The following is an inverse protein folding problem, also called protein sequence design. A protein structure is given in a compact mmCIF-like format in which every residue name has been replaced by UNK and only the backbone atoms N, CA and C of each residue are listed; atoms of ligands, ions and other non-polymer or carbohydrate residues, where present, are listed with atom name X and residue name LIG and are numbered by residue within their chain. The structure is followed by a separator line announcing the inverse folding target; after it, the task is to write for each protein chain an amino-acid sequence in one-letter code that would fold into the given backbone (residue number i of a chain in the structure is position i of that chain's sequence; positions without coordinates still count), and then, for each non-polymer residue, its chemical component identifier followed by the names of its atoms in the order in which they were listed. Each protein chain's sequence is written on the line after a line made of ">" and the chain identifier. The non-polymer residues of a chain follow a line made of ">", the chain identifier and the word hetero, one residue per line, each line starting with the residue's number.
data_IF_084621839245
#
_entry.id   IF_084621839245
#
_cell.length_a   1.000
_cell.length_b   1.000
_cell.length_c   1.000
_cell.angle_alpha   90.00
_cell.angle_beta   90.00
_cell.angle_gamma   90.00
#
_symmetry.space_group_name_H-M   'P 1'
#
loop_
_entity.id
_entity.type
_entity.pdbx_description
1 polymer ?
#
# COMPACT_ATOMS: atom_id res chain seq x y z
N UNK A 1 -4.91 11.94 -1.93
CA UNK A 1 -3.43 11.22 -1.98
C UNK A 1 -2.12 10.91 -2.15
N UNK A 2 -1.37 11.51 -1.08
CA UNK A 2 -0.42 12.30 -0.58
C UNK A 2 1.12 11.05 -0.25
N UNK A 3 0.26 10.15 0.15
CA UNK A 3 1.03 8.96 0.71
C UNK A 3 2.60 8.14 -0.38
N UNK A 4 2.25 8.05 -1.27
CA UNK A 4 3.31 7.24 -2.49
C UNK A 4 4.22 8.62 -2.68
N UNK A 5 4.25 9.94 -2.42
CA UNK A 5 4.97 11.22 -2.47
C UNK A 5 5.54 11.54 -1.59
N UNK A 6 5.46 11.23 -0.41
CA UNK A 6 6.19 10.99 0.86
C UNK A 6 7.80 10.39 0.89
N UNK A 7 8.58 11.42 1.18
CA UNK A 7 10.29 10.99 1.83
C UNK A 7 10.05 10.50 2.88
N UNK A 8 10.91 8.82 2.91
CA UNK A 8 11.43 8.54 4.43
C UNK A 8 11.16 9.59 5.32
N UNK A 9 11.98 10.45 5.19
CA UNK A 9 11.96 11.24 6.52
C UNK A 9 10.76 11.85 7.18
N UNK A 10 9.59 12.16 5.78
CA UNK A 10 8.48 12.44 6.50
C UNK A 10 7.27 11.28 7.08
N UNK A 11 7.65 10.27 6.42
CA UNK A 11 7.05 9.51 7.17
C UNK A 11 7.40 8.49 8.23
N UNK A 12 8.84 8.96 8.38
CA UNK A 12 9.27 9.25 9.99
C UNK A 12 8.53 10.34 11.05
N UNK A 13 8.99 10.81 10.58
CA UNK A 13 8.22 11.77 11.33
C UNK A 13 6.92 12.19 11.74
N UNK A 14 6.05 11.25 10.83
CA UNK A 14 4.80 11.29 11.24
C UNK A 14 4.45 10.35 12.30
N UNK A 15 5.61 9.25 11.80
CA UNK A 15 5.71 7.77 12.95
C UNK A 15 6.01 8.28 14.49
N UNK A 16 6.84 9.57 13.95
CA UNK A 16 7.04 10.08 15.61
C UNK A 16 6.03 10.76 16.32
N UNK A 17 5.25 11.29 15.83
CA UNK A 17 3.85 11.96 16.47
C UNK A 17 3.58 10.72 16.88
N UNK A 18 2.99 9.04 16.61
CA UNK A 18 2.19 8.49 16.64
C UNK A 18 3.22 8.06 18.24
N UNK A 19 4.62 7.57 18.71
CA UNK A 19 5.33 7.21 19.20
C UNK A 19 5.40 7.85 20.49
N UNK A 20 5.17 9.46 19.85
CA UNK A 20 4.76 10.52 21.62
C UNK A 20 3.67 10.05 22.04
N UNK A 21 2.55 10.01 21.36
CA UNK A 21 1.35 10.11 21.63
C UNK A 21 1.45 8.59 22.97
N UNK A 22 2.12 7.50 21.94
CA UNK A 22 1.97 5.72 22.83
C UNK A 22 2.63 6.03 23.91
N UNK A 23 3.85 6.63 24.12
CA UNK A 23 4.38 7.30 25.32
C UNK A 23 3.27 8.00 26.25
N UNK A 24 3.01 8.91 26.00
CA UNK A 24 1.76 9.72 27.02
C UNK A 24 0.48 8.68 27.47
N UNK A 25 0.19 8.23 26.56
CA UNK A 25 -0.97 6.90 26.91
C UNK A 25 -0.81 6.04 28.07
N UNK A 26 0.72 5.88 27.67
CA UNK A 26 1.02 4.24 28.83
C UNK A 26 1.85 4.86 29.76
N UNK A 27 2.11 5.88 29.51
CA UNK A 27 2.93 6.50 30.33
C UNK A 27 4.38 5.63 31.27
N UNK A 28 4.17 4.75 32.54
CA UNK A 28 5.05 3.83 33.08
C UNK A 28 5.08 2.48 31.97
N UNK A 29 3.75 1.79 31.81
CA UNK A 29 3.59 0.61 31.07
C UNK A 29 3.90 0.56 30.00
N UNK A 30 5.06 1.46 29.60
CA UNK A 30 5.62 1.72 27.75
C UNK A 30 6.95 1.10 28.02
N UNK A 31 7.21 -0.26 27.31
CA UNK A 31 7.57 -0.95 27.02
C UNK A 31 8.81 -0.92 25.71
N UNK A 32 8.00 -0.29 25.03
CA UNK A 32 8.64 -0.26 23.56
C UNK A 32 7.62 0.53 22.45
N UNK A 33 7.83 0.47 21.38
CA UNK A 33 6.96 1.25 20.24
C UNK A 33 6.20 -0.11 19.83
N UNK A 34 6.64 -1.04 19.61
CA UNK A 34 5.62 -2.58 18.65
C UNK A 34 4.82 -3.00 20.10
N UNK A 35 5.67 -2.98 21.66
CA UNK A 35 4.41 -3.47 22.15
C UNK A 35 3.19 -2.36 22.66
N UNK A 36 3.57 -1.05 22.31
CA UNK A 36 2.89 0.02 23.13
C UNK A 36 1.93 -0.25 21.56
N UNK A 37 1.76 -0.70 20.40
CA UNK A 37 1.28 -0.60 19.33
C UNK A 37 -0.24 -1.86 19.70
N UNK A 38 0.48 -2.94 20.09
CA UNK A 38 -0.01 -4.43 20.24
C UNK A 38 -1.10 -3.91 21.32
N UNK A 39 -0.63 -3.07 22.07
CA UNK A 39 -1.29 -2.98 23.68
C UNK A 39 -2.35 -1.92 23.43
N UNK A 40 -2.12 -0.64 22.67
CA UNK A 40 -3.25 0.11 21.80
C UNK A 40 -4.09 -0.32 21.00
N UNK A 41 -3.89 -1.87 20.28
CA UNK A 41 -4.41 -2.46 18.55
C UNK A 41 -4.11 -1.66 17.79
N UNK A 42 -3.24 -0.79 17.73
CA UNK A 42 -2.98 0.40 16.81
C UNK A 42 -1.84 -0.47 15.90
N UNK A 43 -2.11 0.01 14.29
CA UNK A 43 -0.96 -0.41 13.34
C UNK A 43 -0.30 0.79 13.26
N UNK A 44 1.12 0.38 12.46
CA UNK A 44 2.32 1.74 12.25
C UNK A 44 1.39 2.58 10.77
N UNK A 45 1.53 3.86 11.39
CA UNK A 45 0.64 4.77 10.28
C UNK A 45 1.02 4.45 8.72
N UNK A 46 2.47 3.98 8.11
CA UNK A 46 3.08 3.13 7.20
C UNK A 46 1.88 2.50 6.80
N UNK A 47 1.48 1.35 7.31
CA UNK A 47 1.48 0.69 7.11
C UNK A 47 -0.22 0.70 6.69
N UNK A 48 -0.81 1.34 7.63
CA UNK A 48 -2.77 1.77 7.65
C UNK A 48 -2.92 2.68 6.36
N UNK A 49 -2.07 3.92 6.12
CA UNK A 49 -2.10 4.08 4.84
C UNK A 49 -1.58 3.39 3.49
N UNK A 50 -0.78 2.38 3.72
CA UNK A 50 -0.94 1.26 2.21
C UNK A 50 -1.99 0.64 2.18
N UNK A 51 -2.48 0.06 3.25
CA UNK A 51 -4.09 -0.69 3.18
C UNK A 51 -4.80 0.38 2.79
N UNK A 52 -4.93 1.50 3.17
CA UNK A 52 -5.87 2.76 2.96
C UNK A 52 -6.22 2.96 1.16
N UNK A 53 -5.00 3.32 0.49
CA UNK A 53 -4.79 3.67 -1.01
C UNK A 53 -4.78 2.03 -1.63
N UNK A 54 -4.86 0.61 -0.69
CA UNK A 54 -5.44 -0.36 -1.78
C UNK A 54 -6.53 -0.63 -1.75
N UNK A 55 -7.05 0.00 -1.01
CA UNK A 55 -9.06 -0.01 -0.53
C UNK A 55 -9.23 0.91 -1.37
N UNK A 56 -8.53 1.86 -1.26
CA UNK A 56 -9.04 2.95 -2.42
C UNK A 56 -8.92 2.68 -3.65
N UNK A 57 -7.78 2.13 -4.14
CA UNK A 57 -7.44 1.94 -5.75
C UNK A 57 -8.60 0.09 -6.13
N UNK A 58 -9.35 -0.59 -4.89
CA UNK A 58 -10.32 -1.66 -5.18
C UNK A 58 -11.58 -0.83 -5.63
N UNK A 59 -11.80 0.57 -5.20
CA UNK A 59 -12.81 0.77 -4.72
C UNK A 59 -13.20 2.11 -6.11
N UNK A 60 -11.93 2.57 -6.53
CA UNK A 60 -11.82 3.29 -8.21
C UNK A 60 -12.05 1.70 -9.41
N UNK A 61 -11.82 1.05 -9.16
CA UNK A 61 -11.97 -0.66 -10.20
C UNK A 61 -13.51 -0.92 -10.22
N UNK A 62 -14.45 -0.27 -9.11
CA UNK A 62 -15.35 -0.28 -9.19
C UNK A 62 -16.59 0.96 -9.98
N UNK A 63 -15.77 1.69 -10.27
CA UNK A 63 -16.32 2.85 -10.70
C UNK A 63 -16.29 3.37 -11.94
N UNK A 64 -17.28 2.81 -12.99
CA UNK A 64 -16.93 2.97 -14.89
C UNK A 64 -16.29 4.45 -15.33
N UNK A 65 -16.32 5.40 -14.86
CA UNK A 65 -15.60 6.39 -15.06
C UNK A 65 -14.21 6.19 -14.76
N UNK A 66 -13.27 6.11 -13.89
CA UNK A 66 -12.31 6.22 -13.20
C UNK A 66 -11.69 5.15 -13.44
N UNK A 67 -12.19 3.75 -13.65
CA UNK A 67 -12.05 2.42 -14.38
C UNK A 67 -10.92 2.46 -15.72
N UNK A 68 -11.34 3.40 -16.41
CA UNK A 68 -10.19 3.19 -17.87
C UNK A 68 -8.90 4.18 -17.27
N UNK A 69 -8.68 4.59 -15.77
CA UNK A 69 -7.39 5.03 -15.56
C UNK A 69 -6.33 3.93 -15.46
N UNK A 70 -7.14 2.67 -15.03
CA UNK A 70 -6.54 1.13 -14.87
C UNK A 70 -7.04 0.05 -15.58
N UNK A 71 -5.96 -0.13 -17.04
CA UNK A 71 -6.45 -0.27 -17.96
C UNK A 71 -5.47 -1.60 -17.90
N UNK A 72 -6.28 -3.12 -18.00
CA UNK A 72 -5.52 -4.23 -17.96
C UNK A 72 -5.18 -4.71 -18.93
N UNK A 73 -4.07 -5.65 -18.51
CA UNK A 73 -2.97 -6.66 -19.66
C UNK A 73 -3.79 -7.20 -20.19
N UNK A 74 -3.91 -6.91 -21.39
CA UNK A 74 -4.50 -8.54 -22.19
C UNK A 74 -3.71 -9.04 -23.03
N UNK A 75 -2.24 -9.37 -22.79
CA UNK A 75 -1.08 -10.12 -23.34
C UNK A 75 -2.02 -11.60 -22.95
N UNK A 76 -2.04 -12.22 -24.31
CA UNK A 76 -2.67 -13.31 -24.61
C UNK A 76 -1.51 -14.32 -24.35
N UNK A 77 -0.02 -14.27 -23.82
CA UNK A 77 1.00 -14.99 -23.74
C UNK A 77 1.06 -14.52 -22.15
N UNK A 78 1.21 -16.11 -21.77
CA UNK A 78 1.30 -16.29 -19.95
C UNK A 78 2.58 -16.24 -19.66
N UNK A 79 2.90 -15.03 -19.11
CA UNK A 79 4.74 -15.03 -18.79
C UNK A 79 4.61 -15.00 -17.21
N UNK A 80 5.56 -15.58 -16.66
CA UNK A 80 5.89 -15.80 -15.35
C UNK A 80 5.74 -14.75 -14.22
N UNK A 81 6.37 -13.15 -14.57
CA UNK A 81 5.50 -12.30 -14.07
C UNK A 81 4.88 -11.48 -14.23
N UNK A 82 3.96 -11.78 -15.35
CA UNK A 82 2.58 -10.79 -16.30
C UNK A 82 2.18 -10.02 -14.81
N UNK A 83 2.10 -8.41 -15.32
CA UNK A 83 1.55 -7.87 -14.57
C UNK A 83 -0.09 -7.99 -15.06
N UNK A 84 -1.47 -7.83 -14.16
CA UNK A 84 -2.44 -7.58 -14.38
C UNK A 84 -2.97 -6.14 -14.86
N UNK A 85 -2.44 -5.23 -14.51
CA UNK A 85 -2.39 -3.88 -14.86
C UNK A 85 -1.23 -3.22 -15.82
N UNK A 86 -1.32 -2.64 -16.68
CA UNK A 86 -0.15 -1.71 -17.74
C UNK A 86 -0.04 -0.59 -16.79
N UNK A 87 1.66 -0.75 -16.17
CA UNK A 87 2.01 0.64 -15.79
C UNK A 87 2.48 1.20 -16.40
N UNK A 88 2.40 2.46 -17.10
CA UNK A 88 2.88 3.26 -17.65
C UNK A 88 4.53 3.37 -17.29
N UNK A 89 5.68 3.59 -18.35
CA UNK A 89 7.12 4.07 -17.99
C UNK A 89 6.93 5.21 -17.53
N UNK A 90 7.47 5.78 -16.73
CA UNK A 90 7.84 6.81 -15.34
C UNK A 90 9.32 7.25 -15.60
N UNK A 91 9.48 8.42 -16.63
CA UNK A 91 10.58 8.97 -16.46
C UNK A 91 11.60 9.67 -15.38
N UNK A 92 10.31 9.80 -14.65
CA UNK A 92 10.64 11.08 -13.28
C UNK A 92 9.79 9.74 -12.10
N UNK A 93 10.84 9.91 -11.05
CA UNK A 93 10.51 9.67 -9.54
C UNK A 93 9.19 10.33 -9.23
N UNK A 94 8.71 11.44 -9.46
CA UNK A 94 7.54 12.31 -9.19
C UNK A 94 6.38 11.93 -9.63
N UNK A 95 6.67 11.20 -10.87
CA UNK A 95 5.33 10.15 -12.12
C UNK A 95 5.38 9.21 -11.05
N UNK A 96 6.28 8.08 -11.22
CA UNK A 96 6.25 7.00 -10.24
C UNK A 96 5.74 7.25 -9.22
N UNK A 97 5.46 7.88 -8.30
CA UNK A 97 4.77 8.41 -6.96
C UNK A 97 4.35 9.04 -7.42
N UNK A 98 3.13 9.23 -7.91
CA UNK A 98 2.07 9.85 -8.21
C UNK A 98 0.67 8.54 -8.06
N UNK A 99 -0.30 9.03 -7.50
CA UNK A 99 -1.60 8.40 -7.04
C UNK A 99 -1.87 7.41 -7.68
N UNK A 100 -2.01 7.58 -9.49
CA UNK A 100 -2.30 6.23 -10.27
C UNK A 100 -0.93 5.28 -10.65
N UNK A 101 -0.01 5.17 -10.46
CA UNK A 101 0.84 4.43 -10.87
C UNK A 101 0.98 3.58 -9.50
N UNK A 102 1.17 4.33 -8.79
CA UNK A 102 1.04 3.72 -7.19
C UNK A 102 0.08 2.70 -6.69
N UNK A 103 -1.25 3.58 -7.45
CA UNK A 103 -2.11 2.29 -7.10
C UNK A 103 -1.95 0.95 -8.13
N UNK A 104 -1.78 1.28 -9.16
CA UNK A 104 -1.50 0.37 -10.16
C UNK A 104 -0.14 -1.02 -9.44
N UNK A 105 0.42 -0.42 -9.39
CA UNK A 105 1.54 -1.44 -8.41
C UNK A 105 1.27 -1.52 -7.10
N UNK A 106 0.69 -1.71 -6.21
CA UNK A 106 -0.35 -2.21 -5.41
C UNK A 106 -1.22 -3.07 -5.55
N UNK A 107 -2.21 -2.93 -6.66
CA UNK A 107 -2.95 -3.96 -7.25
C UNK A 107 -2.37 -5.46 -7.93
N UNK A 108 -1.38 -4.42 -8.62
CA UNK A 108 -0.47 -5.60 -9.01
C UNK A 108 0.27 -6.62 -8.27
N UNK A 109 1.03 -5.95 -6.91
CA UNK A 109 1.46 -7.03 -5.93
C UNK A 109 0.73 -7.79 -4.82
N UNK A 110 -0.75 -6.91 -4.65
CA UNK A 110 -1.89 -8.12 -3.90
C UNK A 110 -2.01 -9.12 -5.01
N UNK A 111 -2.42 -8.66 -6.48
CA UNK A 111 -3.23 -10.05 -7.14
C UNK A 111 -1.87 -11.15 -7.18
N UNK A 112 -0.62 -10.60 -6.85
CA UNK A 112 0.52 -11.60 -7.20
C UNK A 112 0.43 -12.33 -5.46
N UNK A 113 0.29 -11.82 -4.68
CA UNK A 113 0.61 -12.22 -3.35
C UNK A 113 -0.70 -13.32 -3.51
N UNK A 114 -2.15 -12.82 -3.79
CA UNK A 114 -3.17 -13.76 -3.83
C UNK A 114 -2.54 -15.28 -4.59
N UNK A 115 -2.62 -14.65 -5.69
CA UNK A 115 -2.09 -15.92 -6.60
C UNK A 115 -1.17 -17.14 -5.79
N UNK A 116 -0.27 -16.82 -4.89
CA UNK A 116 0.96 -17.66 -4.61
C UNK A 116 0.36 -18.07 -3.39
N UNK A 117 -0.73 -17.75 -2.68
CA UNK A 117 -1.79 -17.86 -1.62
C UNK A 117 -2.56 -18.89 -1.72
N UNK A 118 -3.05 -18.82 -3.01
CA UNK A 118 -4.01 -20.13 -4.40
C UNK A 118 -3.10 -21.27 -4.15
N UNK A 119 -1.69 -21.42 -4.90
CA UNK A 119 -1.23 -22.36 -4.80
C UNK A 119 -0.61 -22.95 -3.81
N UNK A 120 -0.37 -22.55 -2.70
CA UNK A 120 0.18 -23.07 -1.35
C UNK A 120 -1.30 -23.91 -0.76
N UNK A 121 -2.64 -23.40 -1.21
CA UNK A 121 -4.04 -23.94 -0.83
C UNK A 121 -4.06 -24.83 -1.23
N UNK A 122 -3.78 -25.60 -2.49
CA UNK A 122 -3.66 -26.96 -3.81
C UNK A 122 -3.21 -27.37 -3.54
N UNK A 123 -1.71 -27.26 -2.64
CA UNK A 123 -0.95 -28.11 -1.95
C UNK A 123 -1.07 -29.08 -1.15
#
# INVERSE_FOLDING_TARGET
>A
MWHSSLTEQDSEDIERVQKAACKVILKEFYEGYDNALKSLRLEKLKDRRESLCLSFAKKCLRNEKVKSMFPLNRNKRSLRNQNNFIVKFAATERYRKSAVPHMQNLLNEHEKVKAKLVRFKVL
#
